data_IF_363020996593
#
_entry.id   IF_363020996593
#
_cell.length_a   1.000
_cell.length_b   1.000
_cell.length_c   1.000
_cell.angle_alpha   90.00
_cell.angle_beta   90.00
_cell.angle_gamma   90.00
#
_symmetry.space_group_name_H-M   'P 1'
#
loop_
_entity.id
_entity.type
_entity.pdbx_description
1 polymer ?
#
# COMPACT_ATOMS: atom_id res chain seq x y z
N UNK A 1 9.64 11.86 -16.58
CA UNK A 1 8.78 11.14 -17.66
C UNK A 1 9.60 10.06 -17.81
N UNK A 2 8.94 8.41 -17.82
CA UNK A 2 9.35 7.70 -17.98
C UNK A 2 9.35 7.33 -19.27
N UNK A 3 8.93 8.11 -20.50
CA UNK A 3 8.75 7.96 -22.03
C UNK A 3 8.10 6.73 -22.39
N UNK A 4 7.05 6.64 -22.03
CA UNK A 4 5.87 5.48 -22.15
C UNK A 4 4.98 6.38 -23.09
N UNK A 5 4.30 5.53 -23.97
CA UNK A 5 3.20 6.48 -25.02
C UNK A 5 2.18 5.10 -24.77
N UNK A 6 0.68 5.29 -24.96
CA UNK A 6 -0.04 5.02 -24.25
C UNK A 6 -0.67 3.69 -25.19
N UNK A 7 -0.21 3.95 -27.41
CA UNK A 7 -0.20 3.06 -28.10
C UNK A 7 0.71 1.67 -27.24
N UNK A 8 1.55 1.74 -27.05
CA UNK A 8 2.49 0.77 -26.64
C UNK A 8 1.49 -0.32 -25.89
N UNK A 9 0.79 -0.07 -24.92
CA UNK A 9 0.16 -1.09 -24.15
C UNK A 9 -0.63 -2.27 -25.28
N UNK A 10 -0.46 -1.69 -26.74
CA UNK A 10 -1.15 -2.58 -27.81
C UNK A 10 -0.13 -3.85 -28.30
N UNK A 11 -0.32 -4.70 -28.17
CA UNK A 11 0.92 -5.30 -28.79
C UNK A 11 0.55 -6.19 -29.80
N UNK A 12 1.01 -5.80 -31.11
CA UNK A 12 0.48 -6.58 -32.15
C UNK A 12 0.57 -8.17 -32.17
N UNK A 13 1.49 -8.52 -31.41
CA UNK A 13 2.08 -9.89 -31.73
C UNK A 13 1.31 -10.74 -31.00
N UNK A 14 1.15 -10.64 -29.42
CA UNK A 14 -0.20 -11.36 -28.44
C UNK A 14 -1.05 -10.22 -28.18
N UNK A 15 -2.45 -10.64 -28.66
CA UNK A 15 -3.30 -9.90 -28.11
C UNK A 15 -3.78 -10.11 -26.63
N UNK A 16 -3.25 -11.37 -25.97
CA UNK A 16 -3.75 -11.63 -24.43
C UNK A 16 -2.70 -10.50 -23.61
N UNK A 17 -1.76 -9.92 -24.34
CA UNK A 17 -0.59 -9.22 -23.86
C UNK A 17 -1.18 -8.19 -23.93
N UNK A 18 -2.19 -7.48 -24.54
CA UNK A 18 -2.73 -5.72 -24.62
C UNK A 18 -3.51 -5.74 -23.35
N UNK A 19 -3.08 -4.54 -22.39
CA UNK A 19 -4.06 -3.91 -21.67
C UNK A 19 -4.81 -2.72 -22.34
N UNK A 20 -5.99 -2.96 -22.18
CA UNK A 20 -6.81 -1.76 -22.37
C UNK A 20 -6.72 -0.56 -21.20
N UNK A 21 -6.29 -1.24 -20.17
CA UNK A 21 -6.31 -0.09 -18.16
C UNK A 21 -7.11 -0.27 -17.78
N UNK A 22 -7.60 0.13 -16.78
CA UNK A 22 -8.55 0.06 -15.94
C UNK A 22 -8.58 1.11 -15.12
N UNK A 23 -9.72 2.03 -14.71
CA UNK A 23 -9.76 2.86 -13.61
C UNK A 23 -8.93 2.08 -11.99
N UNK A 24 -8.25 2.71 -11.21
CA UNK A 24 -8.52 2.34 -10.12
C UNK A 24 -8.31 3.79 -8.81
N UNK A 25 -9.16 3.37 -7.91
CA UNK A 25 -9.16 5.12 -6.95
C UNK A 25 -7.95 5.23 -6.37
N UNK A 26 -7.80 6.24 -6.44
CA UNK A 26 -6.70 6.93 -6.01
C UNK A 26 -5.99 7.19 -4.17
N UNK A 27 -7.37 6.77 -3.31
CA UNK A 27 -7.79 6.72 -2.08
C UNK A 27 -9.36 5.93 -1.73
N UNK A 28 -8.85 5.01 -0.92
CA UNK A 28 -9.68 4.00 -0.38
C UNK A 28 -10.01 4.32 1.30
N UNK A 29 -11.38 4.22 0.92
CA UNK A 29 -11.85 4.64 3.08
C UNK A 29 -11.19 3.33 3.77
N UNK A 30 -10.69 3.70 4.98
CA UNK A 30 -10.63 2.80 5.18
C UNK A 30 -11.32 2.60 6.91
N UNK A 31 -12.29 1.42 6.86
CA UNK A 31 -13.20 0.98 7.59
C UNK A 31 -13.26 0.92 8.83
N UNK A 32 -13.43 1.23 9.89
CA UNK A 32 -13.69 0.58 11.43
C UNK A 32 -11.86 0.32 12.17
N UNK A 33 -11.85 2.01 11.74
CA UNK A 33 -10.22 1.86 12.30
C UNK A 33 -10.18 2.64 13.58
N UNK A 34 -9.03 1.42 14.14
CA UNK A 34 -9.06 0.95 15.48
C UNK A 34 -7.86 1.19 16.10
N UNK A 35 -7.37 1.98 17.14
CA UNK A 35 -5.87 1.35 17.52
C UNK A 35 -6.13 0.47 18.99
N UNK A 36 -6.26 -0.51 19.23
CA UNK A 36 -6.16 -1.37 20.07
C UNK A 36 -5.28 -1.13 21.38
N UNK A 37 -4.23 -1.24 21.37
CA UNK A 37 -3.23 -1.06 22.28
C UNK A 37 -2.00 -0.01 21.68
N UNK A 38 -1.29 0.04 23.05
CA UNK A 38 -0.04 0.99 22.63
C UNK A 38 0.84 0.17 23.64
N UNK A 39 1.45 -0.45 22.99
CA UNK A 39 3.03 -1.44 24.01
C UNK A 39 4.27 -1.08 23.84
N UNK A 40 4.45 -0.31 25.27
CA UNK A 40 5.76 -0.11 25.62
C UNK A 40 6.55 -1.33 26.18
N UNK A 41 8.04 -1.80 25.42
CA UNK A 41 8.47 -3.08 25.82
C UNK A 41 9.87 -1.96 26.51
N UNK A 42 9.16 -1.97 28.09
CA UNK A 42 10.48 -1.27 29.00
C UNK A 42 11.67 -1.71 28.97
N UNK A 43 12.13 -2.61 28.53
CA UNK A 43 13.42 -3.38 28.15
C UNK A 43 14.46 -3.19 27.27
N UNK A 44 13.61 -2.49 26.37
CA UNK A 44 14.49 -2.15 24.51
C UNK A 44 14.11 -0.90 24.49
N UNK A 45 14.95 0.10 24.83
CA UNK A 45 15.36 2.10 24.78
C UNK A 45 14.64 1.95 23.26
N UNK A 46 13.28 2.69 22.94
CA UNK A 46 12.75 3.13 21.76
C UNK A 46 12.14 2.12 21.02
N UNK A 47 11.53 0.94 21.73
CA UNK A 47 10.91 0.08 20.64
C UNK A 47 9.49 0.22 21.44
N UNK A 48 8.28 0.82 20.84
CA UNK A 48 6.94 1.27 20.55
C UNK A 48 6.59 0.40 19.55
N UNK A 49 5.40 -0.18 20.22
CA UNK A 49 4.39 -1.21 18.77
C UNK A 49 3.06 -0.78 19.21
N UNK A 50 1.88 -0.76 18.45
CA UNK A 50 0.62 -0.44 18.61
C UNK A 50 -0.12 -2.06 18.01
N UNK A 51 -1.08 -2.39 18.17
CA UNK A 51 -2.59 -2.78 17.93
C UNK A 51 -3.22 -2.16 16.74
N UNK A 52 -3.27 -2.52 15.77
CA UNK A 52 -4.28 -2.08 15.07
C UNK A 52 -5.02 -2.84 14.37
N UNK A 53 -6.37 -2.72 14.60
CA UNK A 53 -7.89 -3.22 13.65
C UNK A 53 -8.71 -2.54 12.83
N UNK A 54 -9.02 -2.65 11.54
CA UNK A 54 -9.32 -1.79 10.62
C UNK A 54 -9.93 -3.23 9.25
N UNK A 55 -10.86 -2.51 8.45
CA UNK A 55 -11.08 -3.18 6.90
C UNK A 55 -10.50 -2.17 6.02
N UNK A 56 -10.06 -2.86 4.87
CA UNK A 56 -9.86 -2.88 3.89
C UNK A 56 -11.21 -3.03 2.97
N UNK A 57 -10.78 -2.45 1.53
CA UNK A 57 -12.29 -2.29 0.34
C UNK A 57 -11.05 -3.74 -0.43
N UNK A 58 -11.82 -4.80 -1.13
CA UNK A 58 -10.92 -5.60 -2.27
C UNK A 58 -9.91 -4.75 -2.98
N UNK A 59 -9.11 -5.49 -3.26
CA UNK A 59 -7.59 -5.13 -4.02
C UNK A 59 -6.73 -3.56 -3.39
N UNK A 60 -7.44 -3.18 -2.40
CA UNK A 60 -6.55 -2.44 -1.04
C UNK A 60 -5.29 -3.56 -0.25
N UNK A 61 -4.50 -2.61 -0.20
CA UNK A 61 -3.34 -3.52 0.85
C UNK A 61 -3.02 -2.99 1.87
N UNK A 62 -2.88 -3.59 3.40
CA UNK A 62 -2.81 -3.18 4.35
C UNK A 62 -1.37 -2.82 4.25
N UNK A 63 -0.18 -2.78 3.82
CA UNK A 63 0.95 -2.12 3.78
C UNK A 63 1.06 -1.13 3.17
N UNK A 64 -0.19 -0.30 2.33
CA UNK A 64 -0.38 0.95 2.31
C UNK A 64 -0.21 2.14 3.67
N UNK A 65 -1.48 1.41 4.26
CA UNK A 65 -2.32 1.80 5.38
C UNK A 65 -0.72 1.57 6.32
N UNK A 66 -0.21 0.84 6.52
CA UNK A 66 0.98 0.83 7.06
C UNK A 66 2.04 1.89 6.91
N UNK A 67 2.20 1.66 5.68
CA UNK A 67 3.21 2.63 5.30
C UNK A 67 3.06 4.35 5.56
N UNK A 68 1.39 4.77 5.08
CA UNK A 68 1.30 5.95 5.90
C UNK A 68 1.18 6.12 7.47
N UNK A 69 0.73 5.20 8.05
CA UNK A 69 0.73 5.09 9.10
C UNK A 69 2.23 5.74 9.98
N UNK A 70 3.27 5.16 9.30
CA UNK A 70 4.69 4.70 10.06
C UNK A 70 5.67 5.92 9.16
N UNK A 71 5.27 6.28 8.27
CA UNK A 71 6.03 7.09 7.35
C UNK A 71 7.52 6.64 7.67
N UNK A 72 8.14 5.95 7.22
CA UNK A 72 9.64 4.91 6.97
C UNK A 72 10.33 6.03 5.83
N UNK A 73 11.18 6.36 6.23
CA UNK A 73 12.47 7.27 5.92
C UNK A 73 12.37 6.26 3.63
N UNK A 74 12.81 5.58 3.98
CA UNK A 74 12.92 4.25 2.85
C UNK A 74 11.62 3.09 3.05
N UNK A 75 10.64 3.19 1.87
CA UNK A 75 9.73 2.62 2.15
C UNK A 75 10.14 0.66 1.70
N UNK A 76 10.69 1.00 0.83
CA UNK A 76 11.37 -0.30 0.25
C UNK A 76 11.91 -1.34 1.11
N UNK A 77 12.85 -0.61 2.00
CA UNK A 77 14.23 -1.50 3.23
C UNK A 77 13.44 -1.75 4.33
N UNK A 78 12.05 -0.95 4.62
CA UNK A 78 11.20 -0.77 5.61
C UNK A 78 10.33 -2.29 5.33
N UNK A 79 10.48 -2.78 3.69
CA UNK A 79 9.69 -3.98 3.59
C UNK A 79 7.96 -3.12 3.33
N UNK A 80 7.42 -2.42 2.19
CA UNK A 80 6.12 -1.67 2.19
C UNK A 80 6.61 -1.91 0.59
#
# INVERSE_FOLDING_TARGET
KEGVEPKEFMVSARRIMSGKGELRPIVSPVKEFVVERIVSKEDVLNRFGAGLSFMLLRGSYATMLLREIMKPKDPVASGF
#
